data_IF_434054808515
#
_entry.id   IF_434054808515
#
_cell.length_a   1.000
_cell.length_b   1.000
_cell.length_c   1.000
_cell.angle_alpha   90.00
_cell.angle_beta   90.00
_cell.angle_gamma   90.00
#
_symmetry.space_group_name_H-M   'P 1'
#
loop_
_entity.id
_entity.type
_entity.pdbx_description
1 polymer ?
#
# COMPACT_ATOMS: atom_id res chain seq x y z
N UNK A 1 -21.46 56.54 -0.05
CA UNK A 1 -21.56 55.78 -1.08
C UNK A 1 -20.14 54.83 -0.54
N UNK A 2 -21.29 53.89 0.56
CA UNK A 2 -19.59 52.90 0.44
C UNK A 2 -19.88 51.33 -0.20
N UNK A 3 -18.73 51.39 -0.62
CA UNK A 3 -18.31 50.41 -1.89
C UNK A 3 -17.66 48.79 -1.12
N UNK A 4 -18.42 47.73 -0.78
CA UNK A 4 -18.04 46.36 0.01
C UNK A 4 -17.08 46.18 -1.19
N UNK A 5 -15.79 45.94 -0.48
CA UNK A 5 -15.09 45.34 -1.15
C UNK A 5 -14.93 43.95 -0.93
N UNK A 6 -15.81 43.18 -1.96
CA UNK A 6 -15.91 41.26 -1.69
C UNK A 6 -14.34 41.07 -1.69
N UNK A 7 -14.12 40.03 -0.47
CA UNK A 7 -13.05 39.51 -0.38
C UNK A 7 -13.26 38.10 -1.16
N UNK A 8 -12.55 38.17 -1.99
CA UNK A 8 -12.20 36.98 -3.15
C UNK A 8 -12.09 35.76 -2.24
N UNK A 9 -12.67 34.98 -1.87
CA UNK A 9 -11.81 33.33 -0.87
C UNK A 9 -11.18 32.77 -1.66
N UNK A 10 -10.06 32.88 -2.15
CA UNK A 10 -9.11 32.01 -2.52
C UNK A 10 -9.06 30.87 -1.72
N UNK A 11 -9.49 29.94 -2.69
CA UNK A 11 -9.61 28.63 -2.77
C UNK A 11 -8.12 28.17 -2.73
N UNK A 12 -7.49 27.62 -1.87
CA UNK A 12 -6.23 26.98 -1.50
C UNK A 12 -6.32 26.24 -2.44
N UNK A 13 -5.84 25.84 -3.46
CA UNK A 13 -5.80 24.51 -4.44
C UNK A 13 -4.50 24.06 -3.80
N UNK A 14 -5.48 22.69 -3.38
CA UNK A 14 -4.53 21.91 -2.64
C UNK A 14 -3.88 21.16 -3.54
N UNK A 15 -2.11 20.91 -3.18
CA UNK A 15 -1.27 20.70 -4.23
C UNK A 15 -1.30 19.18 -4.29
N UNK A 16 -1.94 18.39 -3.30
CA UNK A 16 -1.50 17.06 -3.52
C UNK A 16 -2.65 16.68 -3.29
N UNK A 17 -3.36 14.88 -3.22
CA UNK A 17 -4.82 14.35 -3.23
C UNK A 17 -5.13 13.55 -1.92
N UNK A 18 -5.82 13.62 -1.25
CA UNK A 18 -5.95 12.27 -0.66
C UNK A 18 -6.20 11.06 -1.26
N UNK A 19 -5.04 10.37 -1.27
CA UNK A 19 -5.45 9.09 -1.61
C UNK A 19 -5.93 7.92 -1.30
N UNK A 20 -6.69 7.78 0.02
CA UNK A 20 -7.00 7.06 0.28
C UNK A 20 -8.08 7.87 1.76
N UNK A 21 -9.21 7.72 2.11
CA UNK A 21 -9.80 6.99 3.51
C UNK A 21 -10.59 6.02 4.07
N UNK A 22 -9.91 5.09 4.63
CA UNK A 22 -10.43 3.79 4.79
C UNK A 22 -10.54 3.43 5.93
N UNK A 23 -12.09 3.11 6.11
CA UNK A 23 -13.10 2.55 7.23
C UNK A 23 -12.37 1.27 7.52
N UNK A 24 -11.96 0.85 8.30
CA UNK A 24 -11.54 0.05 9.49
C UNK A 24 -12.89 -0.71 10.08
N UNK A 25 -13.11 -2.00 10.02
CA UNK A 25 -14.47 -2.71 10.62
C UNK A 25 -13.92 -3.89 11.39
N UNK A 26 -14.78 -4.48 12.50
CA UNK A 26 -14.05 -5.67 13.14
C UNK A 26 -14.74 -6.50 12.74
N UNK A 27 -15.82 -6.53 12.32
CA UNK A 27 -16.71 -7.44 11.37
C UNK A 27 -17.97 -7.14 10.64
N UNK A 28 -18.38 -8.31 9.72
CA UNK A 28 -19.44 -7.75 8.34
C UNK A 28 -20.96 -7.59 8.98
N UNK A 29 -21.51 -6.60 9.15
CA UNK A 29 -22.97 -6.68 9.91
C UNK A 29 -23.41 -5.44 9.00
N UNK A 30 -24.95 -5.25 8.99
CA UNK A 30 -25.55 -4.35 8.66
C UNK A 30 -25.23 -2.74 9.08
N UNK A 31 -25.14 -2.77 10.69
CA UNK A 31 -24.90 -1.19 10.84
C UNK A 31 -23.58 -1.12 10.72
N UNK A 32 -22.03 -1.81 9.99
CA UNK A 32 -21.28 -1.41 9.77
C UNK A 32 -21.57 -1.00 8.05
N UNK A 33 -22.65 -1.21 7.34
CA UNK A 33 -22.97 -1.14 5.63
C UNK A 33 -23.06 0.65 6.13
N UNK A 34 -24.24 1.10 7.10
CA UNK A 34 -24.84 2.01 7.44
C UNK A 34 -23.23 3.00 7.75
N UNK A 35 -22.83 2.51 8.68
CA UNK A 35 -21.54 3.09 9.04
C UNK A 35 -20.94 3.91 7.71
N UNK A 36 -20.64 2.66 6.51
CA UNK A 36 -19.77 3.02 5.76
C UNK A 36 -20.28 4.01 4.53
N UNK A 37 -21.72 3.83 4.28
CA UNK A 37 -22.39 4.59 3.93
C UNK A 37 -22.40 5.86 4.32
N UNK A 38 -22.91 6.25 5.46
CA UNK A 38 -22.29 7.50 6.14
C UNK A 38 -21.00 8.05 6.24
N UNK A 39 -20.09 7.36 6.04
CA UNK A 39 -18.67 7.97 5.95
C UNK A 39 -18.77 8.45 4.12
N UNK A 40 -18.95 7.84 3.15
CA UNK A 40 -19.34 7.91 2.37
C UNK A 40 -19.46 9.29 1.41
N UNK A 41 -20.83 9.50 1.88
CA UNK A 41 -22.05 11.00 1.45
C UNK A 41 -21.87 11.87 2.66
N UNK A 42 -20.56 11.61 3.40
CA UNK A 42 -19.95 12.88 3.87
C UNK A 42 -19.09 13.84 3.16
N UNK A 43 -20.28 15.00 2.89
CA UNK A 43 -19.32 15.93 1.69
C UNK A 43 -17.60 16.50 2.92
N UNK A 44 -16.98 16.67 2.69
CA UNK A 44 -15.69 17.38 2.25
C UNK A 44 -15.42 17.95 1.06
N UNK A 45 -14.82 19.27 1.78
CA UNK A 45 -13.44 20.05 0.57
C UNK A 45 -12.61 19.51 -0.14
N UNK A 46 -12.28 18.53 0.39
CA UNK A 46 -11.01 18.00 -0.20
C UNK A 46 -11.16 16.91 -1.23
N UNK A 47 -10.67 16.49 -2.64
CA UNK A 47 -11.17 15.62 -3.48
C UNK A 47 -10.21 14.13 -2.60
N UNK A 48 -11.12 13.17 -2.70
CA UNK A 48 -10.81 11.98 -2.27
C UNK A 48 -10.67 11.09 -3.09
N UNK A 49 -9.79 10.71 -3.81
CA UNK A 49 -9.45 9.35 -4.86
C UNK A 49 -10.42 8.28 -4.57
N UNK A 50 -9.60 7.24 -3.35
CA UNK A 50 -11.26 6.25 -3.31
C UNK A 50 -11.19 6.35 -1.40
N UNK A 51 -12.20 5.25 -1.48
CA UNK A 51 -12.91 4.99 -0.25
C UNK A 51 -12.44 3.13 0.22
N UNK A 52 -12.02 2.85 0.74
CA UNK A 52 -11.60 1.80 1.07
C UNK A 52 -12.33 1.15 2.17
N UNK A 53 -11.98 -0.53 2.41
CA UNK A 53 -12.84 -0.82 3.52
C UNK A 53 -11.37 -1.95 4.69
N UNK A 54 -11.13 -2.13 5.29
CA UNK A 54 -9.96 -2.85 5.86
C UNK A 54 -11.37 -3.60 7.18
N UNK A 55 -10.90 -4.95 6.43
CA UNK A 55 -11.39 -6.07 7.90
C UNK A 55 -10.56 -6.53 9.29
N UNK A 56 -11.34 -6.69 10.46
CA UNK A 56 -10.29 -7.36 10.86
C UNK A 56 -9.89 -9.30 10.75
N UNK A 57 -8.55 -9.50 11.22
CA UNK A 57 -7.67 -10.16 11.01
C UNK A 57 -8.67 -11.49 11.52
N UNK A 58 -8.87 -12.21 10.03
CA UNK A 58 -9.73 -13.87 10.05
C UNK A 58 -8.96 -14.22 9.41
N UNK A 59 -10.24 -16.08 9.34
CA UNK A 59 -9.38 -17.16 8.69
C UNK A 59 -10.44 -16.85 7.52
N UNK A 60 -9.81 -17.24 6.22
CA UNK A 60 -10.31 -17.11 5.21
C UNK A 60 -11.14 -18.51 5.09
N UNK A 61 -12.68 -17.91 4.23
CA UNK A 61 -13.56 -18.86 3.88
C UNK A 61 -14.03 -18.68 2.34
N UNK A 62 -14.06 -19.60 1.54
CA UNK A 62 -15.41 -18.97 0.06
C UNK A 62 -16.71 -17.65 0.98
N UNK A 63 -17.17 -18.03 1.62
CA UNK A 63 -18.31 -17.83 2.32
C UNK A 63 -18.19 -16.31 3.04
N UNK A 64 -16.73 -16.01 3.15
CA UNK A 64 -16.04 -14.60 3.94
C UNK A 64 -16.09 -13.21 2.60
N UNK A 65 -15.41 -14.37 1.55
CA UNK A 65 -14.63 -13.24 -0.05
C UNK A 65 -16.13 -12.86 -0.49
N UNK A 66 -17.38 -13.90 -1.01
CA UNK A 66 -18.81 -13.52 -0.93
C UNK A 66 -19.27 -12.57 -0.34
N UNK A 67 -19.61 -12.57 0.97
CA UNK A 67 -19.47 -11.20 1.98
C UNK A 67 -19.02 -10.21 2.07
N UNK A 68 -17.44 -10.16 1.67
CA UNK A 68 -16.36 -8.81 1.84
C UNK A 68 -16.85 -8.27 -0.15
N UNK A 69 -17.67 -8.94 -0.71
CA UNK A 69 -17.59 -8.34 -2.05
C UNK A 69 -19.20 -7.93 -2.44
N UNK A 70 -20.06 -8.52 -1.97
CA UNK A 70 -21.00 -8.14 -1.95
C UNK A 70 -21.32 -6.59 -0.66
N UNK A 71 -20.27 -6.78 0.91
CA UNK A 71 -20.37 -5.56 1.58
C UNK A 71 -19.98 -4.08 0.84
N UNK A 72 -18.93 -4.35 0.17
CA UNK A 72 -17.85 -3.22 -0.46
C UNK A 72 -18.56 -2.51 -1.83
N UNK A 73 -19.98 -3.48 -2.29
CA UNK A 73 -20.42 -3.37 -3.26
C UNK A 73 -21.66 -2.63 -2.95
N UNK A 74 -22.22 -2.80 -1.74
CA UNK A 74 -23.50 -2.42 -1.06
C UNK A 74 -23.12 -1.00 -0.29
N UNK A 75 -21.87 -0.94 0.29
CA UNK A 75 -21.33 0.44 0.82
C UNK A 75 -21.22 1.30 -0.03
N UNK A 76 -21.01 1.27 -1.53
CA UNK A 76 -19.95 1.88 -2.17
C UNK A 76 -18.81 2.28 -2.22
N UNK A 77 -18.08 1.44 -1.96
CA UNK A 77 -16.55 1.82 -1.96
C UNK A 77 -15.91 1.16 -2.82
N UNK A 78 -14.28 1.31 -2.97
CA UNK A 78 -13.91 1.17 -4.07
C UNK A 78 -13.19 -0.22 -3.85
N UNK A 79 -12.71 -0.88 -2.90
CA UNK A 79 -11.74 -1.46 -2.70
C UNK A 79 -11.76 -2.24 -0.71
N UNK A 80 -11.67 -3.98 -1.32
CA UNK A 80 -12.05 -3.98 0.59
C UNK A 80 -10.67 -4.79 0.57
N UNK A 81 -9.86 -4.88 1.93
CA UNK A 81 -8.99 -5.33 2.12
C UNK A 81 -8.98 -6.51 3.20
N UNK A 82 -9.07 -8.03 3.13
CA UNK A 82 -9.19 -9.11 4.19
C UNK A 82 -7.95 -9.53 4.89
N UNK A 83 -7.84 -9.04 6.00
CA UNK A 83 -5.93 -9.27 6.32
C UNK A 83 -6.61 -10.75 7.12
N UNK A 84 -5.97 -12.28 6.14
CA UNK A 84 -6.01 -13.64 6.40
C UNK A 84 -4.36 -13.86 7.34
N UNK A 85 -4.69 -14.81 8.09
CA UNK A 85 -3.33 -15.46 8.31
C UNK A 85 -2.84 -16.35 7.38
N UNK A 86 -1.45 -16.42 7.67
CA UNK A 86 -0.02 -16.96 6.71
C UNK A 86 -0.22 -18.37 6.83
N UNK A 87 -0.84 -19.19 8.17
CA UNK A 87 -0.97 -20.72 8.24
C UNK A 87 -1.70 -21.30 7.53
N UNK A 88 -3.00 -21.07 6.81
CA UNK A 88 -3.36 -21.49 5.68
C UNK A 88 -3.00 -21.76 4.65
N UNK A 89 -3.41 -22.23 3.58
CA UNK A 89 -3.30 -22.84 1.80
C UNK A 89 -3.54 -21.64 1.47
N UNK A 90 -2.08 -21.19 1.03
CA UNK A 90 -2.66 -19.52 0.43
C UNK A 90 -3.10 -19.70 -1.42
N UNK A 91 -2.24 -20.66 -1.78
CA UNK A 91 -2.71 -20.84 -2.96
C UNK A 91 -4.11 -21.06 -3.30
N UNK A 92 -5.01 -21.47 -2.67
CA UNK A 92 -6.15 -21.86 -2.35
C UNK A 92 -7.01 -20.70 -2.47
N UNK A 93 -6.51 -19.88 -1.33
CA UNK A 93 -7.10 -18.37 -1.43
C UNK A 93 -7.23 -17.54 -2.50
N UNK A 94 -5.71 -17.32 -3.09
CA UNK A 94 -5.51 -16.93 -4.17
C UNK A 94 -6.29 -17.13 -5.26
N UNK A 95 -6.25 -18.16 -5.79
CA UNK A 95 -7.25 -18.98 -6.71
C UNK A 95 -8.84 -18.38 -6.16
N UNK A 96 -9.38 -18.36 -5.76
CA UNK A 96 -10.27 -18.16 -4.76
C UNK A 96 -10.65 -16.46 -5.32
N UNK A 97 -9.70 -15.68 -5.13
CA UNK A 97 -9.51 -14.45 -4.47
C UNK A 97 -10.15 -13.85 -6.48
N UNK A 98 -9.27 -14.79 -7.32
CA UNK A 98 -9.44 -14.57 -8.58
C UNK A 98 -10.71 -14.06 -9.33
N UNK A 99 -11.65 -14.41 -8.43
CA UNK A 99 -13.15 -14.68 -8.85
C UNK A 99 -13.49 -12.79 -8.23
N UNK A 100 -13.02 -11.68 -7.92
CA UNK A 100 -13.40 -10.70 -7.66
C UNK A 100 -12.66 -9.57 -8.18
N UNK A 101 -12.40 -8.45 -8.25
CA UNK A 101 -11.61 -7.30 -8.47
C UNK A 101 -11.67 -6.08 -7.35
N UNK A 102 -11.99 -6.36 -6.85
CA UNK A 102 -12.25 -4.76 -5.85
C UNK A 102 -11.63 -5.86 -3.94
N UNK A 103 -11.56 -7.26 -4.14
CA UNK A 103 -10.78 -7.91 -2.80
C UNK A 103 -9.63 -7.70 -3.08
N UNK A 104 -8.46 -7.37 -1.82
CA UNK A 104 -7.61 -7.82 -1.89
C UNK A 104 -7.54 -8.12 -0.55
N UNK A 105 -6.31 -9.33 -0.42
CA UNK A 105 -5.86 -10.33 0.54
C UNK A 105 -4.39 -9.77 1.06
N UNK A 106 -4.06 -9.54 2.15
CA UNK A 106 -2.94 -9.84 3.14
C UNK A 106 -2.91 -11.29 4.00
N UNK A 107 -1.73 -12.05 3.59
CA UNK A 107 -1.45 -12.96 4.27
C UNK A 107 -0.13 -12.61 6.01
N UNK A 108 -1.05 -12.85 6.80
CA UNK A 108 -0.08 -11.84 8.10
C UNK A 108 0.29 -12.98 8.93
N UNK A 109 1.78 -12.82 8.99
CA UNK A 109 3.00 -13.60 9.89
C UNK A 109 2.89 -12.95 11.36
N UNK A 110 2.38 -12.82 12.30
CA UNK A 110 2.68 -11.88 13.39
C UNK A 110 4.15 -11.71 14.18
N UNK A 111 4.78 -13.21 14.02
CA UNK A 111 5.88 -13.37 14.46
C UNK A 111 6.57 -14.50 13.70
N UNK A 112 7.73 -13.84 13.24
CA UNK A 112 8.38 -14.48 12.30
C UNK A 112 9.64 -15.26 13.04
N UNK A 113 9.86 -16.73 12.98
CA UNK A 113 11.31 -17.12 13.64
C UNK A 113 12.30 -17.83 12.18
N UNK A 114 13.38 -17.77 12.51
CA UNK A 114 14.04 -17.96 11.43
C UNK A 114 14.31 -19.29 10.99
N UNK A 115 14.21 -20.41 11.77
CA UNK A 115 13.66 -21.34 11.17
C UNK A 115 12.67 -21.70 10.42
N UNK A 116 11.35 -20.50 10.05
CA UNK A 116 10.35 -20.66 9.62
C UNK A 116 10.82 -20.29 8.26
N UNK A 117 11.54 -19.09 8.12
CA UNK A 117 11.50 -18.72 6.98
C UNK A 117 11.55 -19.51 5.51
N UNK A 118 12.03 -20.86 5.51
CA UNK A 118 11.82 -21.44 4.33
C UNK A 118 10.88 -21.78 3.85
N UNK A 119 9.98 -22.57 5.15
CA UNK A 119 8.59 -22.77 4.88
C UNK A 119 7.82 -21.79 4.92
N UNK A 120 8.22 -20.36 4.90
CA UNK A 120 7.29 -19.49 4.84
C UNK A 120 7.13 -18.92 3.41
N UNK A 121 8.59 -19.01 2.77
CA UNK A 121 9.15 -18.94 0.99
C UNK A 121 8.52 -19.70 0.69
N UNK A 122 8.47 -21.07 0.39
CA UNK A 122 7.51 -21.93 -0.06
C UNK A 122 5.94 -22.07 -0.24
N UNK A 123 5.37 -21.52 0.71
CA UNK A 123 3.82 -21.53 0.71
C UNK A 123 3.71 -19.87 -0.13
N UNK A 124 4.49 -19.02 -0.17
CA UNK A 124 4.48 -17.64 -0.29
C UNK A 124 4.28 -18.40 -2.27
N UNK A 125 6.04 -18.77 -2.39
CA UNK A 125 5.76 -18.94 -4.05
C UNK A 125 4.42 -20.17 -4.41
N UNK A 126 4.61 -20.89 -4.15
CA UNK A 126 2.90 -21.87 -4.57
C UNK A 126 1.47 -20.93 -4.70
N UNK A 127 1.95 -20.16 -3.94
CA UNK A 127 0.62 -19.36 -4.17
C UNK A 127 0.39 -18.39 -5.60
N UNK A 128 2.01 -17.61 -5.85
CA UNK A 128 2.30 -16.76 -6.70
C UNK A 128 2.31 -17.91 -7.89
N UNK A 129 2.97 -19.10 -7.80
CA UNK A 129 3.06 -20.15 -8.79
C UNK A 129 1.90 -20.40 -9.70
N UNK A 130 0.85 -20.94 -8.63
CA UNK A 130 -0.40 -21.25 -8.93
C UNK A 130 -1.07 -20.24 -9.51
N UNK A 131 -1.47 -18.79 -9.13
CA UNK A 131 -1.64 -17.77 -10.10
C UNK A 131 -1.06 -17.37 -11.60
N UNK A 132 0.55 -17.52 -11.33
CA UNK A 132 1.18 -17.69 -13.00
C UNK A 132 0.93 -18.58 -13.84
N UNK A 133 0.81 -19.96 -13.23
CA UNK A 133 0.13 -20.89 -14.32
C UNK A 133 -1.28 -20.70 -14.99
N UNK A 134 -1.75 -19.61 -14.38
CA UNK A 134 -3.45 -19.42 -14.49
C UNK A 134 -3.15 -18.09 -15.53
N UNK A 135 -1.92 -17.54 -15.73
CA UNK A 135 -1.55 -16.34 -16.30
C UNK A 135 -2.20 -14.75 -15.22
N UNK A 136 -2.84 -15.60 -14.55
CA UNK A 136 -3.74 -14.35 -13.25
C UNK A 136 -2.28 -13.38 -12.66
N UNK A 137 -1.82 -12.08 -13.24
CA UNK A 137 -0.91 -11.44 -12.83
C UNK A 137 -1.70 -10.29 -11.78
N UNK A 138 -2.83 -10.07 -12.06
CA UNK A 138 -3.90 -9.27 -11.49
C UNK A 138 -4.10 -9.21 -9.93
N UNK A 139 -4.24 -10.64 -9.75
CA UNK A 139 -4.72 -10.93 -8.27
C UNK A 139 -3.23 -11.16 -7.62
N UNK A 140 -1.94 -11.25 -8.54
CA UNK A 140 -0.81 -11.38 -7.90
C UNK A 140 -0.53 -9.69 -7.38
N UNK A 141 -1.07 -8.57 -7.75
CA UNK A 141 -1.08 -7.02 -7.26
C UNK A 141 -2.01 -6.81 -6.33
N UNK A 142 -2.85 -7.61 -5.93
CA UNK A 142 -3.91 -7.89 -5.01
C UNK A 142 -3.45 -8.75 -3.78
N UNK A 143 -2.28 -9.43 -3.59
CA UNK A 143 -1.91 -10.16 -2.51
C UNK A 143 -0.75 -9.28 -1.62
N UNK A 144 -0.37 -9.53 -0.62
CA UNK A 144 0.75 -9.26 0.33
C UNK A 144 1.04 -10.43 1.20
N UNK A 145 2.49 -10.63 0.97
CA UNK A 145 2.93 -11.33 2.53
C UNK A 145 3.32 -10.34 3.57
N UNK A 146 2.88 -9.79 4.54
CA UNK A 146 2.92 -9.10 6.23
C UNK A 146 3.42 -9.91 6.96
N UNK A 147 5.12 -9.55 6.84
CA UNK A 147 5.57 -10.00 8.23
C UNK A 147 5.47 -8.97 9.55
N UNK A 148 5.54 -9.35 10.55
CA UNK A 148 5.10 -8.65 11.68
C UNK A 148 3.28 -7.89 12.08
N UNK A 149 2.87 -8.38 11.20
CA UNK A 149 1.58 -8.05 10.90
C UNK A 149 0.49 -8.68 11.23
N UNK A 150 -1.00 -8.10 11.12
CA UNK A 150 -1.39 -7.35 10.50
C UNK A 150 -1.29 -5.71 11.36
N UNK A 151 -1.73 -5.03 10.04
CA UNK A 151 -1.12 -3.49 10.84
C UNK A 151 -2.18 -2.55 10.38
N UNK A 152 -2.07 -1.58 11.23
CA UNK A 152 -3.54 -0.51 11.34
C UNK A 152 -3.13 0.63 10.04
N UNK A 153 -3.08 0.62 8.82
CA UNK A 153 -2.48 1.26 7.71
C UNK A 153 -3.62 1.16 6.72
N UNK A 154 -3.80 2.89 6.16
CA UNK A 154 -5.09 2.71 4.53
C UNK A 154 -4.18 1.92 3.56
N UNK A 155 -3.10 1.22 3.65
CA UNK A 155 -2.52 1.25 2.38
C UNK A 155 -2.61 -0.22 2.81
N UNK A 156 -3.41 -0.98 1.40
CA UNK A 156 -3.67 -2.24 0.36
C UNK A 156 -2.65 -2.91 -0.19
N UNK A 157 -2.12 -4.03 0.14
CA UNK A 157 -3.44 -5.27 0.51
C UNK A 157 -3.26 -5.12 2.36
N UNK A 158 -2.23 -4.24 2.86
CA UNK A 158 -2.13 -4.53 4.22
C UNK A 158 -2.53 -3.88 5.30
N UNK A 159 -3.81 -3.49 4.80
CA UNK A 159 -4.65 -2.52 5.82
C UNK A 159 -5.80 -3.74 6.75
N UNK A 160 -5.60 -3.29 7.85
CA UNK A 160 -6.60 -4.44 8.96
C UNK A 160 -7.02 -3.37 10.04
N UNK A 161 -8.33 -4.14 10.54
CA UNK A 161 -8.51 -3.57 11.48
C UNK A 161 -8.23 -4.49 13.24
N UNK A 162 -6.95 -4.13 13.87
CA UNK A 162 -6.67 -4.59 15.13
C UNK A 162 -7.31 -4.11 16.20
N UNK A 163 -7.56 -3.17 16.36
CA UNK A 163 -7.99 -2.58 17.47
C UNK A 163 -9.48 -2.78 18.23
N UNK A 164 -10.03 -3.68 17.50
CA UNK A 164 -11.68 -4.53 17.37
C UNK A 164 -12.83 -3.34 17.87
N UNK A 165 -12.68 -2.33 17.12
CA UNK A 165 -13.66 -1.00 16.92
C UNK A 165 -13.51 -0.28 15.65
N UNK A 166 -14.45 -0.23 14.81
CA UNK A 166 -14.36 1.07 13.60
C UNK A 166 -13.71 2.05 14.11
N UNK A 167 -12.55 2.55 12.86
CA UNK A 167 -12.02 3.48 12.83
C UNK A 167 -11.57 4.15 11.35
N UNK A 168 -11.03 5.41 11.26
CA UNK A 168 -10.56 5.84 9.90
C UNK A 168 -8.90 6.19 9.94
N UNK A 169 -8.79 5.96 8.87
CA UNK A 169 -7.55 6.36 8.09
C UNK A 169 -7.59 6.69 7.30
N UNK A 170 -6.47 7.19 6.94
CA UNK A 170 -5.99 8.34 5.36
C UNK A 170 -4.98 8.23 4.80
N UNK A 171 -4.35 8.27 3.74
CA UNK A 171 -3.31 8.32 2.66
C UNK A 171 -3.33 9.34 2.21
N UNK A 172 -2.05 9.97 1.35
CA UNK A 172 -1.83 11.02 0.53
C UNK A 172 -1.27 10.36 -0.42
N UNK A 173 -1.45 11.40 -1.81
CA UNK A 173 -0.21 11.48 -3.04
C UNK A 173 -0.14 12.71 -3.06
N UNK A 174 1.69 12.55 -2.55
CA UNK A 174 1.94 13.80 -2.84
C UNK A 174 3.50 13.76 -3.08
N UNK A 175 3.85 13.25 -3.76
CA UNK A 175 5.42 12.89 -3.56
C UNK A 175 5.71 14.50 -4.76
N UNK A 176 5.16 14.81 -5.52
CA UNK A 176 5.44 15.85 -6.61
C UNK A 176 4.90 17.07 -5.75
N UNK A 177 4.24 16.96 -4.49
CA UNK A 177 4.35 18.34 -3.81
C UNK A 177 5.78 18.44 -3.26
N UNK A 178 6.55 17.56 -2.86
CA UNK A 178 7.94 17.82 -2.22
C UNK A 178 8.80 17.94 -2.72
N UNK A 179 8.39 17.83 -4.24
CA UNK A 179 9.54 18.35 -5.28
C UNK A 179 10.37 19.88 -5.20
N UNK A 180 9.01 20.73 -4.92
CA UNK A 180 9.19 22.17 -4.96
C UNK A 180 10.51 22.40 -3.73
N UNK A 181 11.23 23.75 -3.95
CA UNK A 181 11.69 23.70 -3.05
C UNK A 181 11.02 24.41 -1.92
N UNK A 182 11.71 24.08 -0.75
CA UNK A 182 11.33 24.58 1.23
C UNK A 182 11.21 23.49 1.76
N UNK A 183 11.06 23.47 3.19
CA UNK A 183 11.52 22.85 4.24
C UNK A 183 10.24 21.41 4.16
N UNK A 184 10.95 20.46 3.88
CA UNK A 184 10.52 19.48 3.34
C UNK A 184 9.51 18.52 4.27
N UNK A 185 10.14 18.71 5.67
CA UNK A 185 9.21 18.31 7.12
C UNK A 185 7.72 19.18 7.11
N UNK A 186 8.01 20.17 7.10
CA UNK A 186 6.56 21.60 6.76
C UNK A 186 5.48 20.80 6.02
N UNK A 187 6.82 20.36 4.84
CA UNK A 187 5.88 19.96 3.54
C UNK A 187 4.48 18.65 3.96
N UNK A 188 5.51 18.17 4.20
CA UNK A 188 4.84 16.43 5.03
C UNK A 188 3.80 16.94 6.01
N UNK A 189 4.45 17.97 7.28
CA UNK A 189 3.21 18.02 8.12
C UNK A 189 2.19 18.89 7.40
N UNK A 190 1.87 19.56 6.78
CA UNK A 190 0.92 20.43 6.00
C UNK A 190 0.19 19.64 5.05
N UNK A 191 0.76 18.71 4.59
CA UNK A 191 -0.13 17.23 3.92
C UNK A 191 -0.62 16.73 5.01
N UNK A 192 -0.05 15.92 5.78
CA UNK A 192 -1.11 15.49 7.02
C UNK A 192 -2.05 15.73 7.34
N UNK A 193 -1.59 17.45 7.95
CA UNK A 193 -3.06 17.91 8.55
C UNK A 193 -3.72 18.17 7.72
N UNK A 194 -3.74 17.96 6.37
CA UNK A 194 -4.55 18.73 5.74
C UNK A 194 -6.15 17.35 5.20
N UNK A 195 -5.10 16.05 5.60
CA UNK A 195 -5.51 14.71 5.28
C UNK A 195 -6.59 14.55 6.88
N UNK A 196 -5.77 14.80 8.06
CA UNK A 196 -6.29 14.88 8.93
C UNK A 196 -7.84 15.85 9.59
N UNK A 197 -7.80 17.29 8.71
CA UNK A 197 -9.08 18.02 8.70
C UNK A 197 -9.96 16.94 8.11
N UNK A 198 -9.70 16.33 6.95
CA UNK A 198 -10.60 15.48 5.93
C UNK A 198 -11.23 14.09 6.75
N UNK A 199 -10.19 14.11 7.37
CA UNK A 199 -10.67 12.48 8.22
C UNK A 199 -11.54 12.98 9.87
N UNK A 200 -11.09 14.38 10.08
CA UNK A 200 -12.11 14.97 11.45
C UNK A 200 -13.38 14.87 10.86
N UNK A 201 -13.66 15.79 9.71
CA UNK A 201 -14.41 16.18 9.54
C UNK A 201 -15.55 15.09 9.00
N UNK A 202 -15.22 13.62 8.65
CA UNK A 202 -16.11 12.64 8.22
C UNK A 202 -15.99 11.84 9.72
N UNK A 203 -15.48 11.49 10.74
CA UNK A 203 -15.18 11.43 11.91
C UNK A 203 -16.44 12.28 13.10
N UNK A 204 -16.81 13.21 13.24
CA UNK A 204 -16.98 14.01 13.58
C UNK A 204 -19.04 13.42 13.04
N UNK A 205 -19.31 13.51 11.67
CA UNK A 205 -20.61 13.19 11.09
C UNK A 205 -20.42 11.44 11.66
N UNK A 206 -20.21 10.63 10.80
CA UNK A 206 -19.89 9.26 11.56
C UNK A 206 -19.85 8.84 12.27
N UNK A 207 -19.05 9.49 13.54
CA UNK A 207 -19.57 9.11 14.99
C UNK A 207 -17.98 8.13 15.40
N UNK A 208 -16.94 8.05 14.90
CA UNK A 208 -16.20 6.72 14.97
C UNK A 208 -14.37 7.46 15.11
N UNK A 209 -13.63 7.23 15.61
CA UNK A 209 -12.45 7.75 15.71
C UNK A 209 -11.34 7.79 14.43
N UNK A 210 -10.35 8.93 14.28
CA UNK A 210 -9.90 9.08 13.32
C UNK A 210 -8.43 8.24 14.44
N UNK A 211 -8.17 7.50 13.43
CA UNK A 211 -6.29 6.14 13.85
C UNK A 211 -5.05 7.20 13.94
N UNK A 212 -5.35 7.85 12.33
CA UNK A 212 -4.67 8.74 11.95
C UNK A 212 -4.17 8.65 10.40
N UNK A 213 -3.25 9.63 10.12
CA UNK A 213 -2.87 9.68 8.94
C UNK A 213 -1.84 8.69 8.61
N UNK A 214 -1.69 7.93 7.48
CA UNK A 214 -0.24 7.66 6.86
C UNK A 214 0.37 8.07 6.08
N UNK A 215 1.69 9.12 6.55
CA UNK A 215 2.41 9.83 5.87
C UNK A 215 3.65 9.33 4.77
N UNK A 216 3.52 7.92 4.62
CA UNK A 216 4.26 7.71 3.59
C UNK A 216 4.41 8.01 2.47
N UNK A 217 5.29 8.49 2.15
CA UNK A 217 5.06 8.93 0.21
C UNK A 217 4.95 7.87 -0.58
N UNK A 218 4.41 7.95 -1.23
CA UNK A 218 3.42 6.27 -2.02
C UNK A 218 3.19 7.30 -3.88
N UNK A 219 4.24 6.68 -4.35
CA UNK A 219 3.59 6.92 -5.79
C UNK A 219 2.65 6.38 -6.49
N UNK A 220 2.37 7.03 -7.56
CA UNK A 220 1.22 6.58 -8.78
C UNK A 220 1.52 7.03 -10.35
N UNK A 221 1.68 6.46 -10.64
CA UNK A 221 2.01 6.37 -12.10
C UNK A 221 3.19 7.79 -12.79
N UNK A 222 2.66 8.74 -13.10
CA UNK A 222 3.68 10.20 -13.43
C UNK A 222 3.44 10.61 -12.03
N UNK A 223 3.10 10.43 -11.25
CA UNK A 223 3.62 11.11 -9.76
C UNK A 223 4.41 10.11 -8.96
N UNK A 224 6.07 10.72 -9.41
CA UNK A 224 6.95 9.30 -9.58
C UNK A 224 8.16 9.89 -7.35
N UNK A 225 8.08 8.94 -7.07
CA UNK A 225 9.09 8.90 -5.51
C UNK A 225 10.54 9.53 -6.22
N UNK A 226 11.08 8.98 -7.66
CA UNK A 226 12.35 8.82 -7.92
C UNK A 226 12.83 10.29 -7.69
N UNK A 227 12.56 11.31 -8.01
CA UNK A 227 12.98 12.59 -8.19
C UNK A 227 13.44 13.32 -6.97
N UNK A 228 12.83 12.61 -5.54
CA UNK A 228 12.84 12.85 -4.48
C UNK A 228 14.39 12.15 -3.37
N UNK A 229 14.70 11.06 -4.46
CA UNK A 229 15.69 9.52 -3.68
C UNK A 229 16.83 9.48 -4.92
N UNK A 230 17.01 10.32 -5.75
CA UNK A 230 18.18 9.60 -6.90
C UNK A 230 19.21 10.27 -6.09
N UNK A 231 20.57 10.15 -6.90
CA UNK A 231 21.84 10.99 -6.52
C UNK A 231 22.31 10.78 -7.59
N UNK A 232 22.14 12.18 -9.26
CA UNK A 232 22.47 11.85 -10.66
C UNK A 232 20.83 11.50 -11.12
N UNK A 233 21.56 11.13 -12.02
CA UNK A 233 20.38 10.73 -13.42
C UNK A 233 19.98 9.64 -13.13
N UNK A 234 20.44 8.28 -12.60
CA UNK A 234 20.23 7.25 -12.86
C UNK A 234 20.36 6.20 -11.85
N UNK A 235 20.87 6.81 -10.18
CA UNK A 235 20.99 6.05 -9.22
C UNK A 235 19.97 6.31 -8.32
N UNK A 236 19.14 5.43 -7.59
CA UNK A 236 18.27 5.23 -6.63
C UNK A 236 19.35 5.49 -5.35
N UNK A 237 19.39 6.19 -4.40
CA UNK A 237 20.21 6.16 -3.27
C UNK A 237 19.73 5.70 -1.73
N UNK A 238 20.11 4.70 -1.07
CA UNK A 238 19.83 4.29 -0.03
C UNK A 238 20.45 5.63 1.41
N UNK A 239 20.64 6.24 1.30
CA UNK A 239 21.20 7.07 2.09
C UNK A 239 19.90 8.15 1.82
N UNK A 240 19.62 8.67 0.89
CA UNK A 240 18.61 9.37 0.20
C UNK A 240 17.24 9.48 0.81
N UNK A 241 16.62 7.72 0.62
CA UNK A 241 15.43 7.16 0.93
C UNK A 241 15.63 7.34 2.77
N UNK A 242 16.98 6.67 3.28
CA UNK A 242 17.04 7.24 4.85
C UNK A 242 16.90 8.41 5.35
N UNK A 243 17.17 9.80 4.70
CA UNK A 243 17.07 11.02 4.93
C UNK A 243 15.82 11.27 4.77
N UNK A 244 15.03 10.73 3.32
CA UNK A 244 13.49 11.88 3.41
C UNK A 244 13.16 10.73 4.88
N UNK A 245 12.86 9.05 5.24
CA UNK A 245 12.53 8.95 5.91
C UNK A 245 12.42 9.38 7.57
N UNK A 246 14.45 9.99 7.70
CA UNK A 246 14.06 10.63 9.10
C UNK A 246 12.81 12.05 9.01
N UNK A 247 13.08 12.77 7.76
CA UNK A 247 11.82 13.64 7.38
C UNK A 247 10.62 13.48 8.16
N UNK A 248 10.13 11.83 7.77
CA UNK A 248 8.71 11.63 7.41
C UNK A 248 8.71 11.60 8.95
N UNK A 249 9.39 10.95 9.71
CA UNK A 249 9.77 10.52 11.17
C UNK A 249 9.36 11.33 12.07
N UNK A 250 10.16 12.56 11.52
CA UNK A 250 9.78 13.84 12.46
C UNK A 250 8.75 15.29 12.29
N UNK A 251 7.99 14.94 11.01
CA UNK A 251 6.99 15.32 10.70
C UNK A 251 5.86 14.46 11.54
N UNK A 252 5.93 13.36 11.45
CA UNK A 252 4.82 12.43 12.15
C UNK A 252 4.83 12.43 13.52
N UNK A 253 5.69 12.83 14.55
CA UNK A 253 5.79 12.88 15.74
C UNK A 253 5.33 14.13 15.91
N UNK A 254 4.42 15.03 15.62
CA UNK A 254 3.77 16.12 15.61
C UNK A 254 2.69 15.37 15.24
N UNK A 255 2.28 14.65 14.71
CA UNK A 255 0.47 14.71 14.09
C UNK A 255 0.33 13.00 14.19
N UNK A 256 -1.26 13.02 14.02
CA UNK A 256 -1.81 11.95 14.78
C UNK A 256 -1.52 10.96 13.06
N UNK A 257 -0.46 10.12 13.22
CA UNK A 257 -0.29 9.27 12.60
C UNK A 257 -0.42 7.81 12.75
N UNK A 258 -0.34 7.20 12.03
CA UNK A 258 -0.66 5.91 11.38
C UNK A 258 -0.25 5.25 10.57
N UNK A 259 -0.09 3.75 10.45
CA UNK A 259 0.91 2.67 9.73
C UNK A 259 2.27 2.88 8.99
N UNK A 260 2.91 2.99 8.17
CA UNK A 260 3.75 2.66 7.87
C UNK A 260 5.00 3.82 8.03
N UNK A 261 4.47 5.23 7.52
CA UNK A 261 5.23 6.78 7.71
C UNK A 261 6.64 6.29 7.31
N UNK A 262 6.64 5.56 6.06
CA UNK A 262 8.06 5.50 5.22
C UNK A 262 7.97 5.89 3.45
N UNK A 263 8.81 5.96 3.16
CA UNK A 263 8.42 5.95 0.95
C UNK A 263 8.32 4.94 0.92
N UNK A 264 7.68 4.63 0.00
CA UNK A 264 7.45 3.21 -0.90
C UNK A 264 7.90 3.42 -2.49
N UNK A 265 8.20 2.14 -2.36
CA UNK A 265 9.12 2.14 -3.83
C UNK A 265 8.60 0.60 -4.58
N UNK A 266 6.97 1.07 -4.89
CA UNK A 266 6.48 -0.28 -5.98
C UNK A 266 6.22 0.40 -7.14
N UNK A 267 7.61 -0.97 -8.00
CA UNK A 267 8.04 -0.94 -9.44
C UNK A 267 6.81 -0.37 -9.93
N UNK A 268 5.47 -1.25 -9.93
CA UNK A 268 4.43 -1.41 -11.30
C UNK A 268 3.30 -0.33 -11.06
N UNK A 269 3.82 0.48 -9.70
CA UNK A 269 3.08 2.15 -9.43
C UNK A 269 3.73 3.14 -9.79
N UNK A 270 5.31 3.50 -10.20
CA UNK A 270 6.23 4.22 -10.59
C UNK A 270 6.79 4.50 -11.88
N UNK A 271 6.44 5.46 -13.09
CA UNK A 271 6.81 5.43 -14.10
C UNK A 271 8.22 5.59 -14.23
N UNK A 272 8.49 6.31 -13.28
CA UNK A 272 10.04 6.38 -13.31
C UNK A 272 11.23 5.41 -12.82
N UNK A 273 10.65 4.38 -11.54
CA UNK A 273 11.18 3.57 -11.34
C UNK A 273 10.79 2.04 -12.34
N UNK A 274 9.72 2.13 -13.15
CA UNK A 274 9.79 1.22 -14.36
C UNK A 274 10.85 1.62 -15.50
N UNK A 275 10.86 2.85 -15.69
CA UNK A 275 11.96 3.41 -16.37
C UNK A 275 13.67 3.22 -16.42
N UNK A 276 14.12 3.45 -15.26
CA UNK A 276 15.03 2.63 -14.28
C UNK A 276 15.55 1.16 -14.41
N UNK A 277 14.29 0.33 -14.31
CA UNK A 277 14.05 -0.70 -14.48
C UNK A 277 14.29 -1.16 -15.82
N UNK A 278 13.84 -1.23 -17.39
CA UNK A 278 13.51 -0.67 -18.36
C UNK A 278 14.78 -0.71 -18.63
N UNK A 279 15.76 0.68 -18.24
CA UNK A 279 17.12 0.88 -18.67
C UNK A 279 18.22 -0.40 -17.66
N UNK A 280 17.92 -0.76 -17.35
CA UNK A 280 18.57 -2.11 -16.50
C UNK A 280 19.15 -1.21 -15.24
N UNK A 281 19.13 -0.34 -14.89
CA UNK A 281 19.80 0.50 -13.57
C UNK A 281 18.94 -0.01 -12.52
N UNK A 282 17.65 -0.73 -12.46
CA UNK A 282 17.06 -1.64 -11.09
C UNK A 282 17.37 -2.80 -11.76
N UNK A 283 17.63 -3.80 -10.86
CA UNK A 283 17.21 -5.20 -10.27
C UNK A 283 16.43 -5.24 -9.57
N UNK A 284 16.05 -6.69 -8.97
CA UNK A 284 15.38 -7.48 -8.14
C UNK A 284 16.00 -6.67 -6.63
N UNK A 285 17.33 -7.49 -6.68
CA UNK A 285 18.30 -7.20 -5.35
C UNK A 285 18.24 -6.04 -4.96
N UNK A 286 18.24 -4.95 -5.88
CA UNK A 286 18.15 -3.39 -5.54
C UNK A 286 16.93 -3.12 -4.89
N UNK A 287 16.00 -3.71 -4.72
CA UNK A 287 14.63 -3.47 -4.07
C UNK A 287 14.94 -3.91 -2.93
N UNK A 288 15.48 -5.50 -2.37
CA UNK A 288 15.55 -6.05 -1.68
C UNK A 288 16.49 -4.85 -0.56
N UNK A 289 17.51 -4.28 -1.13
CA UNK A 289 18.70 -3.60 -0.84
C UNK A 289 18.00 -2.35 0.14
N UNK A 290 16.89 -1.55 -0.44
CA UNK A 290 16.27 -0.67 -0.50
C UNK A 290 15.10 -0.56 0.61
N UNK A 291 14.50 -1.76 0.87
CA UNK A 291 13.66 -2.67 1.65
C UNK A 291 14.30 -2.40 3.35
N UNK A 292 15.67 -2.68 3.60
CA UNK A 292 16.39 -2.24 4.49
C UNK A 292 15.71 -0.91 5.27
N UNK A 293 15.75 0.21 4.68
CA UNK A 293 15.65 1.58 4.89
C UNK A 293 13.86 1.90 4.72
N UNK A 294 13.32 0.66 3.93
CA UNK A 294 11.59 0.89 3.61
C UNK A 294 10.50 0.10 3.95
N UNK A 295 9.65 0.40 4.81
CA UNK A 295 9.09 -0.51 5.98
C UNK A 295 7.78 -1.34 4.85
N UNK A 296 7.75 -0.64 4.08
CA UNK A 296 6.62 -1.22 2.87
C UNK A 296 6.90 -2.38 2.60
N UNK A 297 8.60 -2.38 2.18
CA UNK A 297 9.04 -3.95 1.89
C UNK A 297 9.41 -3.84 0.36
N UNK A 298 9.63 -5.04 -0.24
CA UNK A 298 9.70 -5.20 -1.87
C UNK A 298 8.22 -5.66 -2.11
N UNK A 299 8.14 -4.58 -3.22
CA UNK A 299 6.54 -3.96 -3.24
C UNK A 299 6.73 -3.53 -4.77
N UNK A 300 5.53 -4.48 -5.62
CA UNK A 300 4.99 -4.81 -7.08
C UNK A 300 5.99 -4.99 -7.71
N UNK A 301 6.90 -5.81 -7.19
CA UNK A 301 8.31 -5.72 -8.06
C UNK A 301 7.66 -7.51 -9.52
N UNK A 302 7.65 -7.26 -10.46
CA UNK A 302 7.70 -8.61 -11.60
C UNK A 302 9.24 -9.03 -11.54
N UNK A 303 8.73 -10.61 -11.25
CA UNK A 303 10.45 -11.37 -11.33
C UNK A 303 10.03 -12.52 -12.69
N UNK A 304 11.24 -12.81 -13.45
CA UNK A 304 10.94 -13.59 -14.66
C UNK A 304 10.66 -14.67 -14.10
N UNK A 305 10.24 -15.78 -15.47
CA UNK A 305 10.34 -17.39 -15.15
C UNK A 305 11.61 -17.88 -14.61
N UNK A 306 12.35 -18.32 -13.45
CA UNK A 306 12.92 -18.81 -12.73
C UNK A 306 12.96 -20.05 -12.39
N UNK A 307 14.92 -20.85 -12.18
CA UNK A 307 14.50 -21.95 -11.60
C UNK A 307 13.84 -22.05 -9.95
N UNK A 308 13.13 -22.85 -9.57
CA UNK A 308 12.05 -22.89 -8.06
C UNK A 308 13.46 -22.56 -7.73
N UNK A 309 14.36 -22.82 -7.26
CA UNK A 309 15.72 -22.54 -6.16
C UNK A 309 15.46 -21.12 -6.07
N UNK A 310 15.86 -20.78 -7.16
CA UNK A 310 16.16 -18.60 -7.23
C UNK A 310 15.46 -17.91 -6.92
N UNK A 311 14.02 -18.37 -7.07
CA UNK A 311 12.99 -17.45 -6.73
C UNK A 311 12.99 -17.96 -5.15
N UNK A 312 13.03 -19.12 -4.70
CA UNK A 312 12.76 -18.93 -3.47
C UNK A 312 13.66 -18.65 -2.73
N UNK A 313 15.11 -18.39 -2.91
CA UNK A 313 16.01 -17.73 -2.20
C UNK A 313 15.98 -16.25 -2.23
N UNK A 314 15.23 -15.87 -3.34
CA UNK A 314 15.01 -14.01 -3.39
C UNK A 314 13.56 -14.10 -2.35
N UNK A 315 12.86 -14.54 -2.20
CA UNK A 315 11.82 -14.40 -1.45
C UNK A 315 12.31 -14.90 0.26
N UNK A 316 13.32 -15.64 0.23
CA UNK A 316 13.92 -15.86 1.19
C UNK A 316 14.77 -14.83 2.01
N UNK A 317 15.40 -13.98 1.11
CA UNK A 317 15.95 -13.36 1.14
C UNK A 317 15.06 -11.66 1.92
N UNK A 318 13.94 -11.76 1.21
CA UNK A 318 13.10 -10.48 1.20
C UNK A 318 12.58 -11.25 3.34
N UNK A 319 12.37 -11.76 3.12
CA UNK A 319 12.42 -12.58 4.95
C UNK A 319 12.98 -12.17 5.84
N UNK A 320 14.19 -12.18 5.59
CA UNK A 320 15.71 -12.01 6.12
C UNK A 320 15.44 -10.32 6.36
N UNK A 321 15.27 -9.94 5.84
CA UNK A 321 15.39 -8.05 6.22
C UNK A 321 13.91 -8.11 7.19
N UNK A 322 13.15 -8.62 7.08
CA UNK A 322 11.72 -8.40 7.37
C UNK A 322 12.49 -9.24 8.79
N UNK A 323 12.94 -10.40 9.30
CA UNK A 323 13.31 -10.71 10.51
C UNK A 323 14.32 -9.34 11.41
N UNK A 324 15.43 -9.16 10.51
CA UNK A 324 16.07 -7.72 10.81
C UNK A 324 15.49 -6.61 11.25
N UNK A 325 14.83 -6.23 10.37
CA UNK A 325 13.94 -4.35 10.73
C UNK A 325 13.20 -4.56 11.94
N UNK A 326 12.35 -5.25 12.70
CA UNK A 326 11.76 -5.51 13.60
C UNK A 326 10.79 -4.36 13.87
N UNK A 327 10.12 -4.31 12.68
CA UNK A 327 8.76 -3.37 12.23
C UNK A 327 8.17 -4.18 11.26
N UNK A 328 6.79 -3.74 11.23
CA UNK A 328 5.83 -4.76 10.32
C UNK A 328 6.21 -4.28 8.76
N UNK A 329 6.34 -5.53 8.01
CA UNK A 329 7.18 -5.25 6.78
C UNK A 329 6.02 -6.31 5.43
N UNK A 330 5.53 -5.33 4.59
CA UNK A 330 4.48 -6.23 3.48
C UNK A 330 6.16 -6.54 2.58
N UNK A 331 5.80 -7.40 1.72
CA UNK A 331 6.34 -8.17 0.41
C UNK A 331 5.06 -8.51 -0.95
N UNK A 332 5.13 -7.91 -1.88
CA UNK A 332 4.48 -7.93 -3.18
C UNK A 332 5.30 -8.08 -4.46
N UNK A 333 5.16 -8.98 -4.65
CA UNK A 333 5.80 -10.00 -5.99
C UNK A 333 4.46 -10.71 -7.09
N UNK A 334 4.92 -10.01 -8.13
CA UNK A 334 4.04 -10.83 -8.97
C UNK A 334 5.56 -11.53 -10.04
N UNK A 335 5.09 -12.83 -9.66
CA UNK A 335 5.74 -13.74 -10.48
C UNK A 335 5.29 -14.26 -12.04
N UNK A 336 5.29 -13.57 -13.00
CA UNK A 336 5.40 -14.29 -14.75
C UNK A 336 6.65 -15.35 -15.24
N UNK A 337 5.99 -15.58 -16.74
CA UNK A 337 6.34 -16.45 -17.21
C UNK A 337 6.86 -15.78 -18.51
N UNK A 338 7.41 -14.81 -18.55
CA UNK A 338 8.26 -13.56 -19.07
C UNK A 338 9.48 -13.40 -18.77
N UNK A 339 10.44 -13.20 -20.05
CA UNK A 339 11.98 -12.78 -19.53
C UNK A 339 12.13 -11.99 -19.22
N UNK A 340 13.64 -11.60 -18.73
CA UNK A 340 13.80 -9.77 -18.08
C UNK A 340 14.45 -9.00 -18.94
N UNK A 341 13.41 -7.95 -18.85
CA UNK A 341 13.13 -6.80 -20.08
C UNK A 341 11.77 -6.75 -20.73
N UNK A 342 10.71 -7.79 -20.94
CA UNK A 342 9.95 -7.98 -21.21
C UNK A 342 8.59 -6.78 -20.40
N UNK A 343 7.58 -6.91 -20.74
CA UNK A 343 6.86 -6.02 -20.75
C UNK A 343 5.35 -6.65 -20.07
N UNK A 344 4.66 -6.74 -19.01
CA UNK A 344 3.64 -7.34 -18.83
C UNK A 344 2.50 -5.70 -18.66
N UNK A 345 1.95 -6.32 -18.89
CA UNK A 345 0.17 -5.64 -18.97
C UNK A 345 -0.73 -5.48 -17.32
N UNK A 346 -0.37 -4.73 -16.93
CA UNK A 346 -1.48 -4.96 -15.48
C UNK A 346 -2.37 -3.99 -15.34
N UNK A 347 -3.47 -3.93 -16.16
CA UNK A 347 -4.23 -3.44 -16.27
C UNK A 347 -4.62 -1.70 -15.92
N UNK A 348 -4.41 -0.63 -14.52
CA UNK A 348 -4.65 0.23 -14.13
C UNK A 348 -2.84 -0.05 -14.07
N UNK A 349 -1.93 -0.39 -13.39
CA UNK A 349 -0.50 -0.02 -13.46
C UNK A 349 0.01 -0.05 -14.15
N UNK A 350 -0.65 -0.24 -15.69
CA UNK A 350 -0.22 -0.35 -17.23
C UNK A 350 1.16 -1.18 -17.40
N UNK A 351 1.48 -0.91 -18.55
CA UNK A 351 2.90 -1.91 -19.21
C UNK A 351 4.16 -1.56 -17.77
N UNK A 352 4.15 -2.74 -17.32
CA UNK A 352 5.41 -2.62 -16.56
C UNK A 352 6.24 -3.68 -16.30
N UNK A 353 7.88 -3.54 -16.75
CA UNK A 353 8.86 -4.03 -16.90
C UNK A 353 8.90 -5.66 -15.91
N UNK A 354 9.50 -6.49 -16.39
CA UNK A 354 10.20 -7.59 -15.95
C UNK A 354 11.53 -7.45 -15.44
N UNK A 355 11.91 -7.44 -14.20
CA UNK A 355 13.42 -7.52 -13.99
C UNK A 355 13.84 -8.36 -13.09
N UNK A 356 15.58 -8.69 -13.69
CA UNK A 356 16.00 -9.53 -13.43
C UNK A 356 16.54 -9.90 -12.01
N UNK A 357 17.13 -10.87 -11.49
CA UNK A 357 17.53 -11.22 -10.00
C UNK A 357 18.34 -10.28 -9.43
#
# INVERSE_FOLDING_TARGET
MTVLNSASVSIDIVKFKVRAVTLAIPELNESFIELARKVKETEVRTEIWSYRIALAPTKCSLKLLDRASAFVEEADFDYFSVPLSAEGNLAEICESLSSYENLFASFNVPELELSRIPCLAEKYYQALNSLRKRGDYLTQCRIALVVKGPIETPYFPAAACVSGKPFLTGALLYAKYLYSKGNIIEKIRDAGRTCLKVLTEISCKAGIEVKGVDLSISPWMEESVVPLITSGKRSISLYRILVLNKAIERASAELKSCGFNEIMLPLAEDNELKRLAAEGALRARDFIRFSVACVAGVDMVLLPNAPREKFLEYIEECLAVAFIKNKPIGFRLIYTDAEPGEFIELGKFSSTPVIDF
#
